data_IF_356807389461
#
_entry.id   IF_356807389461
#
_cell.length_a   1.000
_cell.length_b   1.000
_cell.length_c   1.000
_cell.angle_alpha   90.00
_cell.angle_beta   90.00
_cell.angle_gamma   90.00
#
_symmetry.space_group_name_H-M   'P 1'
#
loop_
_entity.id
_entity.type
_entity.pdbx_description
1 polymer ?
#
# COMPACT_ATOMS: atom_id res chain seq x y z
N UNK A 1 -18.87 15.76 -7.34
CA UNK A 1 -17.50 15.79 -6.55
C UNK A 1 -17.67 16.33 -4.98
N UNK A 2 -17.75 16.00 -4.23
CA UNK A 2 -18.04 15.84 -2.58
C UNK A 2 -17.31 17.16 -1.66
N UNK A 3 -15.87 17.34 -2.11
CA UNK A 3 -15.00 18.10 -1.78
C UNK A 3 -14.48 19.12 -2.76
N UNK A 4 -15.12 20.44 -2.41
CA UNK A 4 -14.82 21.57 -3.47
C UNK A 4 -15.47 22.62 -3.29
N UNK A 5 -16.49 22.85 -2.93
CA UNK A 5 -17.54 24.31 -1.91
C UNK A 5 -17.83 24.33 -0.80
N UNK A 6 -17.15 25.28 -0.12
CA UNK A 6 -17.85 25.03 1.65
C UNK A 6 -16.35 24.39 2.11
N UNK A 7 -15.21 23.94 2.28
CA UNK A 7 -13.78 23.66 2.72
C UNK A 7 -12.84 25.35 2.73
N UNK A 8 -12.48 26.26 3.42
CA UNK A 8 -11.68 26.80 2.91
C UNK A 8 -10.20 26.29 3.99
N UNK A 9 -9.54 25.47 3.87
CA UNK A 9 -8.54 25.02 3.99
C UNK A 9 -6.89 25.78 3.40
N UNK A 10 -6.73 27.13 3.88
CA UNK A 10 -5.72 27.84 3.58
C UNK A 10 -4.32 26.90 3.58
N UNK A 11 -3.67 26.54 4.42
CA UNK A 11 -2.61 25.57 4.65
C UNK A 11 -2.58 24.33 4.06
N UNK A 12 -3.36 24.12 2.65
CA UNK A 12 -3.00 22.81 2.14
C UNK A 12 -1.64 23.01 1.54
N UNK A 13 -0.66 21.96 1.67
CA UNK A 13 1.01 22.44 0.90
C UNK A 13 0.85 21.32 -0.04
N UNK A 14 0.13 19.81 0.09
CA UNK A 14 0.64 19.16 -1.55
C UNK A 14 -1.19 18.53 -1.45
N UNK A 15 -1.26 18.49 -2.70
CA UNK A 15 -2.09 17.72 -3.28
C UNK A 15 -2.13 16.41 -4.23
N UNK A 16 -2.43 15.77 -4.35
CA UNK A 16 -2.41 14.38 -4.97
C UNK A 16 -4.01 14.10 -6.16
N UNK A 17 -3.41 13.95 -7.04
CA UNK A 17 -4.61 13.75 -8.08
C UNK A 17 -4.54 12.72 -8.41
N UNK A 18 -5.55 11.67 -8.17
CA UNK A 18 -5.43 9.99 -8.66
C UNK A 18 -6.82 10.19 -9.62
N UNK A 19 -6.35 9.20 -10.70
CA UNK A 19 -7.67 9.18 -11.91
C UNK A 19 -7.33 10.08 -12.75
N UNK A 20 -8.87 10.51 -14.04
CA UNK A 20 -9.09 11.20 -14.78
C UNK A 20 -10.60 12.13 -14.39
N UNK A 21 -10.91 13.63 -14.57
CA UNK A 21 -11.65 14.15 -15.22
C UNK A 21 -11.97 15.25 -16.20
N UNK A 22 -12.71 16.19 -15.74
CA UNK A 22 -12.78 17.51 -16.49
C UNK A 22 -11.41 18.13 -15.64
N UNK A 23 -10.46 19.02 -17.07
CA UNK A 23 -9.22 19.61 -16.55
C UNK A 23 -9.83 20.68 -15.97
N UNK A 24 -10.43 21.21 -15.34
CA UNK A 24 -11.09 22.37 -15.09
C UNK A 24 -10.90 22.21 -13.75
N UNK A 25 -11.92 21.15 -12.75
CA UNK A 25 -12.15 20.37 -12.31
C UNK A 25 -10.76 19.60 -11.34
N UNK A 26 -9.88 19.40 -12.14
CA UNK A 26 -8.60 18.82 -11.60
C UNK A 26 -7.29 19.62 -11.11
N UNK A 27 -7.40 21.36 -12.02
CA UNK A 27 -7.27 22.13 -11.81
C UNK A 27 -7.53 22.78 -10.63
N UNK A 28 -8.96 22.64 -10.20
CA UNK A 28 -9.68 23.59 -9.43
C UNK A 28 -8.99 22.78 -7.90
N UNK A 29 -9.49 21.23 -8.15
CA UNK A 29 -8.92 20.14 -7.36
C UNK A 29 -7.22 20.66 -6.80
N UNK A 30 -5.86 20.79 -7.87
CA UNK A 30 -4.75 21.07 -7.23
C UNK A 30 -4.33 22.56 -7.13
N UNK A 31 -5.40 23.36 -7.20
CA UNK A 31 -5.12 24.69 -6.76
C UNK A 31 -5.56 24.78 -5.41
N UNK A 32 -5.93 23.86 -4.62
CA UNK A 32 -6.30 24.21 -3.67
C UNK A 32 -5.16 24.46 -2.42
N UNK A 33 -3.56 23.69 -2.76
CA UNK A 33 -2.10 23.60 -2.27
C UNK A 33 -1.53 24.67 -2.42
N UNK A 34 -1.28 26.00 -1.43
CA UNK A 34 -0.76 27.29 -1.68
C UNK A 34 -1.44 28.30 -1.63
N UNK A 35 -2.58 28.06 -1.25
CA UNK A 35 -3.69 29.33 -0.56
C UNK A 35 -3.32 30.23 0.65
N UNK A 36 -2.41 29.89 0.90
CA UNK A 36 -1.65 30.71 2.04
C UNK A 36 -0.45 31.65 1.31
N UNK A 37 -0.56 31.63 -0.19
CA UNK A 37 0.95 32.28 -0.27
C UNK A 37 2.17 31.60 -0.26
N UNK A 38 2.33 30.37 0.36
CA UNK A 38 3.27 29.97 0.33
C UNK A 38 3.45 28.43 -1.13
N UNK A 39 4.62 28.33 -1.10
CA UNK A 39 4.74 27.31 -2.12
C UNK A 39 3.72 26.07 -2.26
N UNK A 40 3.05 25.57 -3.28
CA UNK A 40 2.28 24.18 -3.14
C UNK A 40 2.64 23.16 -3.98
N UNK A 41 2.76 21.87 -3.80
CA UNK A 41 3.51 21.12 -4.43
C UNK A 41 1.86 20.11 -4.82
N UNK A 42 1.31 20.10 -6.20
CA UNK A 42 0.33 19.05 -7.35
C UNK A 42 0.92 18.23 -7.71
N UNK A 43 1.10 16.96 -7.27
CA UNK A 43 1.16 15.71 -7.76
C UNK A 43 0.25 14.69 -8.85
N UNK A 44 0.64 14.58 -9.62
CA UNK A 44 -0.98 14.42 -10.64
C UNK A 44 -0.63 12.78 -11.43
N UNK A 45 -0.67 11.88 -10.87
CA UNK A 45 -1.34 10.21 -11.72
C UNK A 45 -1.59 10.44 -12.76
N UNK A 46 -0.75 10.44 -13.65
CA UNK A 46 -1.24 10.39 -15.50
C UNK A 46 -0.38 8.97 -16.04
N UNK A 47 -1.00 8.27 -16.34
CA UNK A 47 -0.62 7.34 -17.80
C UNK A 47 0.07 7.91 -19.12
N UNK A 48 1.83 7.22 -18.86
CA UNK A 48 2.19 7.44 -19.72
C UNK A 48 1.71 7.35 -21.71
N UNK A 49 1.01 6.02 -21.64
CA UNK A 49 0.52 5.80 -22.58
C UNK A 49 -0.86 5.14 -22.62
N UNK A 50 -2.04 5.98 -22.22
CA UNK A 50 -3.36 4.96 -22.09
C UNK A 50 -3.42 4.10 -23.53
N UNK A 51 -4.81 3.08 -23.12
CA UNK A 51 -5.06 2.45 -24.40
C UNK A 51 -6.73 3.03 -24.32
N UNK A 52 -6.79 3.35 -26.06
CA UNK A 52 -7.78 4.30 -26.78
C UNK A 52 -7.72 6.05 -26.45
N UNK A 53 -6.78 6.10 -25.87
CA UNK A 53 -6.46 7.40 -25.85
C UNK A 53 -5.40 7.69 -26.66
N UNK A 54 -5.31 9.52 -26.31
CA UNK A 54 -4.52 10.23 -27.83
C UNK A 54 -2.95 10.43 -27.16
N UNK A 55 -1.65 9.58 -27.48
CA UNK A 55 -0.48 9.46 -26.76
C UNK A 55 0.30 10.10 -27.78
N UNK A 56 0.13 10.51 -28.58
CA UNK A 56 0.89 11.34 -29.37
C UNK A 56 0.19 12.89 -29.83
N UNK A 57 1.22 13.81 -29.77
CA UNK A 57 0.76 14.99 -30.69
C UNK A 57 -0.03 15.30 -32.46
N UNK A 58 0.33 14.28 -32.98
CA UNK A 58 -0.38 14.04 -34.42
C UNK A 58 -1.82 13.59 -34.10
N UNK A 59 -2.10 13.22 -33.07
CA UNK A 59 -3.97 12.83 -32.86
C UNK A 59 -4.34 14.22 -32.10
N UNK A 60 -3.49 15.24 -31.96
CA UNK A 60 -4.47 16.45 -32.06
C UNK A 60 -4.85 17.48 -32.85
N UNK A 61 -5.65 17.37 -33.40
CA UNK A 61 -6.20 17.87 -34.93
C UNK A 61 -6.74 19.18 -34.45
N UNK A 62 -5.97 20.82 -35.18
CA UNK A 62 -6.57 21.84 -35.07
C UNK A 62 -8.26 22.06 -35.47
N UNK A 63 -9.08 22.51 -34.71
CA UNK A 63 -10.52 22.87 -35.08
C UNK A 63 -11.60 21.53 -34.95
N UNK A 64 -10.78 20.49 -34.07
CA UNK A 64 -11.61 19.44 -33.82
C UNK A 64 -12.29 19.71 -32.29
N UNK A 65 -13.15 19.32 -31.81
CA UNK A 65 -14.05 19.41 -30.44
C UNK A 65 -13.01 18.09 -29.59
N UNK A 66 -12.60 18.94 -28.95
CA UNK A 66 -11.73 18.05 -27.96
C UNK A 66 -12.52 17.14 -26.90
N UNK A 67 -12.61 16.09 -25.96
CA UNK A 67 -13.52 16.20 -25.04
C UNK A 67 -12.67 16.28 -23.93
N UNK A 68 -13.61 15.90 -22.80
CA UNK A 68 -12.13 15.83 -21.21
C UNK A 68 -11.48 15.25 -21.27
N UNK A 69 -11.58 13.95 -21.70
CA UNK A 69 -10.44 12.59 -21.89
C UNK A 69 -9.21 13.22 -22.98
N UNK A 70 -9.58 13.79 -23.79
CA UNK A 70 -8.65 14.47 -24.71
C UNK A 70 -7.77 15.57 -24.28
N UNK A 71 -8.42 16.57 -23.68
CA UNK A 71 -7.85 17.77 -22.84
C UNK A 71 -6.75 17.45 -21.87
N UNK A 72 -7.43 16.11 -21.55
CA UNK A 72 -6.13 15.63 -20.39
C UNK A 72 -5.09 14.57 -20.74
N UNK A 73 -5.27 14.07 -21.62
CA UNK A 73 -4.37 13.93 -22.90
C UNK A 73 -3.50 14.71 -23.31
N UNK A 74 -3.96 16.02 -23.44
CA UNK A 74 -3.13 17.13 -23.70
C UNK A 74 -1.88 17.45 -22.99
N UNK A 75 -3.07 17.37 -21.66
CA UNK A 75 -1.43 17.87 -20.72
C UNK A 75 -0.64 17.20 -20.69
N UNK A 76 -0.95 15.86 -20.70
CA UNK A 76 0.40 14.36 -20.46
C UNK A 76 0.97 14.35 -21.48
N UNK A 77 0.77 15.55 -22.83
CA UNK A 77 1.86 15.73 -24.09
C UNK A 77 2.63 17.21 -23.75
N UNK A 78 4.16 16.30 -24.01
CA UNK A 78 5.05 17.55 -23.95
C UNK A 78 4.91 18.96 -24.64
N UNK A 79 4.16 18.77 -25.53
CA UNK A 79 4.26 19.65 -26.68
C UNK A 79 3.24 21.09 -26.62
N UNK A 80 1.82 19.94 -25.83
CA UNK A 80 0.90 21.00 -25.82
C UNK A 80 0.77 21.99 -24.59
N UNK A 81 1.48 21.65 -23.16
CA UNK A 81 2.22 22.10 -22.04
C UNK A 81 3.01 23.06 -22.79
N UNK A 82 4.00 23.24 -23.69
CA UNK A 82 4.92 24.38 -24.21
C UNK A 82 3.74 25.40 -24.50
N UNK A 83 3.12 25.19 -25.31
CA UNK A 83 2.01 26.32 -25.94
C UNK A 83 1.47 27.40 -24.31
N UNK A 84 1.01 26.65 -23.87
CA UNK A 84 0.76 26.91 -22.27
C UNK A 84 1.84 27.67 -21.63
N UNK A 85 2.89 27.05 -21.81
CA UNK A 85 3.95 27.90 -20.79
C UNK A 85 4.53 29.29 -21.94
N UNK A 86 4.35 29.05 -23.38
CA UNK A 86 4.78 30.55 -23.34
C UNK A 86 3.67 31.61 -23.16
N UNK A 87 2.03 31.05 -22.90
CA UNK A 87 1.15 32.12 -22.63
C UNK A 87 1.39 32.57 -21.12
N UNK A 88 1.99 31.77 -20.27
CA UNK A 88 2.25 32.16 -18.94
C UNK A 88 3.81 33.16 -18.93
N UNK A 89 4.46 32.60 -19.85
CA UNK A 89 5.84 33.70 -20.10
C UNK A 89 5.34 35.44 -20.49
N UNK A 90 4.50 35.61 -21.54
CA UNK A 90 3.88 36.54 -21.90
C UNK A 90 3.19 37.72 -20.81
N UNK A 91 2.17 36.61 -20.04
CA UNK A 91 1.41 37.18 -19.09
C UNK A 91 2.87 37.50 -18.37
N UNK A 92 3.94 37.57 -18.11
CA UNK A 92 4.63 37.81 -16.77
C UNK A 92 4.78 36.26 -15.51
N UNK A 93 4.22 35.78 -16.03
CA UNK A 93 3.83 34.28 -15.00
C UNK A 93 5.71 34.34 -14.09
N UNK A 94 6.02 33.78 -12.50
CA UNK A 94 6.56 33.01 -12.50
C UNK A 94 7.56 32.09 -13.21
N UNK A 95 8.77 31.78 -13.60
CA UNK A 95 9.68 30.65 -14.35
C UNK A 95 8.71 29.37 -13.99
N UNK A 96 8.47 28.23 -14.80
CA UNK A 96 7.63 27.31 -14.32
C UNK A 96 8.57 26.25 -13.88
N UNK A 97 8.35 25.33 -13.14
CA UNK A 97 9.34 24.59 -12.38
C UNK A 97 8.52 23.19 -12.22
N UNK A 98 7.58 22.89 -12.85
CA UNK A 98 6.69 21.77 -13.16
C UNK A 98 7.80 20.46 -14.02
N UNK A 99 7.15 19.26 -13.86
CA UNK A 99 8.20 18.32 -14.36
C UNK A 99 8.12 18.21 -16.10
N UNK A 100 7.30 18.95 -16.80
CA UNK A 100 7.92 19.40 -18.41
C UNK A 100 9.22 20.24 -18.68
N UNK A 101 8.95 21.20 -17.45
CA UNK A 101 10.08 22.26 -17.72
C UNK A 101 11.17 21.63 -17.01
N UNK A 102 10.98 20.96 -15.85
CA UNK A 102 12.26 20.48 -15.07
C UNK A 102 12.16 19.23 -15.09
N UNK A 103 12.44 18.03 -15.98
CA UNK A 103 12.63 16.56 -16.33
C UNK A 103 12.96 16.10 -14.64
N UNK A 104 14.89 16.69 -14.36
CA UNK A 104 15.63 16.10 -13.70
C UNK A 104 15.57 16.37 -12.12
N UNK A 105 14.97 18.13 -12.02
CA UNK A 105 14.83 18.69 -10.93
C UNK A 105 13.33 17.17 -10.17
N UNK A 106 12.27 17.38 -10.97
CA UNK A 106 10.93 16.42 -10.72
C UNK A 106 11.20 15.40 -10.52
N UNK A 107 12.16 14.64 -10.80
CA UNK A 107 12.78 13.36 -10.93
C UNK A 107 13.21 13.28 -9.20
N UNK A 108 14.20 13.77 -9.27
CA UNK A 108 15.10 14.10 -8.20
C UNK A 108 13.58 14.43 -6.56
N UNK A 109 12.77 15.58 -7.21
CA UNK A 109 11.91 15.76 -6.00
C UNK A 109 11.24 14.46 -5.34
N UNK A 110 10.62 13.63 -6.33
CA UNK A 110 9.72 12.19 -5.93
C UNK A 110 10.83 11.35 -4.81
N UNK A 111 12.37 11.29 -5.70
CA UNK A 111 12.89 10.45 -4.57
C UNK A 111 13.09 11.41 -3.31
N UNK A 112 13.21 12.45 -2.93
CA UNK A 112 13.31 13.17 -1.59
C UNK A 112 11.56 13.31 -0.86
N UNK A 113 10.43 13.05 -1.39
CA UNK A 113 9.39 12.66 -0.92
C UNK A 113 9.13 11.92 0.63
N UNK A 114 9.89 11.04 0.63
CA UNK A 114 10.07 10.02 1.72
C UNK A 114 10.71 10.86 2.73
N UNK A 115 11.20 11.86 2.58
CA UNK A 115 12.26 12.86 3.59
C UNK A 115 11.27 14.16 3.78
N UNK A 116 9.70 14.22 2.70
CA UNK A 116 9.42 15.58 3.10
C UNK A 116 8.63 15.83 4.13
N UNK A 117 8.81 17.08 4.90
CA UNK A 117 8.60 17.40 5.90
C UNK A 117 7.50 18.88 5.73
N UNK A 118 6.51 19.26 6.79
CA UNK A 118 6.13 20.72 7.22
C UNK A 118 6.95 21.46 6.51
N UNK A 119 8.43 21.71 7.31
CA UNK A 119 9.47 22.07 7.79
C UNK A 119 9.93 22.32 6.47
N UNK A 120 10.25 21.40 5.93
CA UNK A 120 11.30 21.41 4.61
C UNK A 120 10.63 22.09 2.83
N UNK A 121 9.09 21.44 2.92
CA UNK A 121 8.78 20.85 1.99
C UNK A 121 9.03 22.70 0.92
N UNK A 122 8.86 23.90 1.83
CA UNK A 122 9.08 24.89 0.61
C UNK A 122 10.46 24.82 -0.02
N UNK A 123 11.32 24.74 0.81
CA UNK A 123 13.01 24.19 0.06
C UNK A 123 12.91 23.72 -0.99
N UNK A 124 12.33 22.08 -0.81
CA UNK A 124 12.41 21.35 -1.56
C UNK A 124 11.85 21.67 -2.81
N UNK A 125 10.21 22.71 -2.67
CA UNK A 125 9.89 23.37 -4.18
C UNK A 125 10.26 23.82 -4.43
N UNK A 126 10.91 25.19 -4.04
CA UNK A 126 11.74 26.35 -4.42
C UNK A 126 13.03 26.15 -5.17
N UNK A 127 13.90 25.39 -4.38
CA UNK A 127 15.11 25.23 -4.69
C UNK A 127 15.62 24.07 -5.47
N UNK A 128 16.75 23.97 -6.66
CA UNK A 128 16.85 22.85 -6.89
C UNK A 128 17.96 21.67 -5.81
N UNK A 129 17.10 20.71 -6.35
CA UNK A 129 17.63 19.74 -5.59
C UNK A 129 19.26 19.54 -6.00
N UNK A 130 20.32 19.18 -4.91
CA UNK A 130 21.55 18.42 -5.54
C UNK A 130 21.24 16.98 -5.66
N UNK A 131 22.02 16.36 -6.97
CA UNK A 131 21.74 14.71 -6.60
C UNK A 131 22.63 14.07 -5.71
N UNK A 132 23.45 14.94 -4.81
CA UNK A 132 24.08 13.85 -3.80
C UNK A 132 23.07 14.43 -2.39
N UNK A 133 22.14 15.08 -2.69
CA UNK A 133 20.96 15.29 -1.40
C UNK A 133 21.24 14.70 -0.34
N UNK A 134 21.26 14.60 0.44
CA UNK A 134 20.46 13.77 1.95
C UNK A 134 19.35 13.55 2.08
N UNK A 135 18.40 14.39 1.50
CA UNK A 135 16.87 13.36 1.50
C UNK A 135 16.73 12.60 0.30
N UNK A 136 17.45 12.30 -0.50
CA UNK A 136 17.25 11.28 -1.52
C UNK A 136 17.70 9.98 -0.79
N UNK A 137 16.50 9.38 -0.97
CA UNK A 137 16.15 7.94 -0.52
C UNK A 137 16.30 6.85 -1.78
N UNK A 138 17.70 6.44 -1.74
CA UNK A 138 17.48 5.38 -2.81
C UNK A 138 16.64 4.60 -2.37
N UNK A 139 15.63 3.83 -3.82
CA UNK A 139 15.22 2.98 -3.82
C UNK A 139 15.38 1.61 -4.10
N UNK A 140 15.25 1.18 -2.42
CA UNK A 140 15.62 -0.11 -2.14
C UNK A 140 15.39 -1.04 -2.89
N UNK A 141 15.58 -1.75 -3.72
CA UNK A 141 14.87 -2.86 -4.82
C UNK A 141 14.05 -3.67 -3.50
N UNK A 142 12.34 -3.51 -3.69
CA UNK A 142 11.81 -4.60 -2.53
C UNK A 142 11.89 -5.80 -2.82
N UNK A 143 13.40 -6.47 -2.17
CA UNK A 143 12.93 -7.77 -2.14
C UNK A 143 12.13 -8.12 -1.43
N UNK A 144 10.99 -8.53 -2.10
CA UNK A 144 9.83 -9.25 -1.47
C UNK A 144 10.19 -10.43 -0.41
N UNK A 145 10.77 -10.47 0.62
CA UNK A 145 10.93 -11.24 1.79
C UNK A 145 10.07 -12.36 1.21
N UNK A 146 10.68 -13.40 1.40
CA UNK A 146 9.78 -14.72 0.72
C UNK A 146 9.23 -14.85 2.69
N UNK A 147 7.89 -14.41 2.86
CA UNK A 147 7.62 -14.49 4.22
C UNK A 147 7.87 -15.98 4.75
N UNK A 148 8.50 -16.50 5.55
CA UNK A 148 8.99 -17.53 6.12
C UNK A 148 7.63 -17.91 7.19
N UNK A 149 6.79 -17.06 7.28
CA UNK A 149 5.41 -17.03 8.20
C UNK A 149 4.92 -18.02 7.53
N UNK A 150 4.49 -19.03 8.55
CA UNK A 150 3.13 -20.26 8.22
C UNK A 150 1.68 -19.55 8.83
N UNK A 151 0.94 -19.13 7.92
CA UNK A 151 -0.71 -18.64 8.63
C UNK A 151 -0.96 -19.76 9.17
N UNK A 152 -1.69 -19.16 10.20
CA UNK A 152 -2.44 -20.27 11.26
C UNK A 152 -3.76 -20.28 10.30
N UNK A 153 -4.30 -21.77 10.72
CA UNK A 153 -5.60 -22.13 9.89
C UNK A 153 -6.88 -20.86 10.34
N UNK A 154 -7.64 -20.47 9.21
CA UNK A 154 -8.33 -19.68 9.56
C UNK A 154 -9.62 -20.14 10.31
N UNK A 155 -10.01 -20.97 10.37
CA UNK A 155 -10.78 -21.47 11.38
C UNK A 155 -10.26 -21.31 12.61
N UNK A 156 -8.75 -21.23 13.47
CA UNK A 156 -8.65 -20.81 14.56
C UNK A 156 -7.90 -19.46 14.75
N UNK A 157 -8.09 -18.61 13.44
CA UNK A 157 -8.33 -17.28 14.04
C UNK A 157 -9.31 -16.85 13.50
N UNK A 158 -10.83 -17.24 13.12
CA UNK A 158 -11.59 -16.61 12.50
C UNK A 158 -11.92 -16.18 13.96
N UNK A 159 -12.12 -16.14 15.50
CA UNK A 159 -12.96 -15.25 16.71
C UNK A 159 -11.90 -14.38 16.82
N UNK A 160 -10.49 -14.27 16.54
CA UNK A 160 -9.54 -12.85 16.96
C UNK A 160 -9.71 -12.30 15.84
N UNK A 161 -9.72 -12.63 14.55
CA UNK A 161 -10.34 -11.30 13.29
C UNK A 161 -11.75 -11.08 13.73
N UNK A 162 -12.66 -11.99 13.95
CA UNK A 162 -14.15 -10.93 14.59
C UNK A 162 -13.92 -9.90 15.36
N UNK A 163 -12.92 -10.55 16.63
CA UNK A 163 -12.77 -9.52 18.00
C UNK A 163 -11.92 -8.24 17.37
N UNK A 164 -10.75 -8.61 16.86
CA UNK A 164 -10.46 -7.12 15.77
C UNK A 164 -11.13 -5.97 15.28
N UNK A 165 -11.60 -6.74 14.33
CA UNK A 165 -12.91 -6.04 13.74
C UNK A 165 -13.96 -5.43 14.80
N UNK A 166 -14.56 -5.83 15.50
CA UNK A 166 -15.34 -5.21 16.45
C UNK A 166 -15.37 -4.29 17.22
N UNK A 167 -14.13 -4.93 18.20
CA UNK A 167 -13.25 -3.76 18.97
C UNK A 167 -12.59 -2.49 18.21
N UNK A 168 -12.14 -2.77 17.07
CA UNK A 168 -11.93 -1.88 16.43
C UNK A 168 -13.07 -0.52 15.85
N UNK A 169 -13.34 -1.54 14.83
CA UNK A 169 -14.62 -0.36 14.64
C UNK A 169 -15.72 0.17 16.16
N UNK A 170 -16.17 -0.48 16.88
CA UNK A 170 -16.93 0.01 18.39
C UNK A 170 -15.75 1.08 18.65
N UNK A 171 -14.74 1.10 18.94
CA UNK A 171 -13.65 2.50 19.04
C UNK A 171 -13.80 3.60 18.20
N UNK A 172 -14.03 3.20 16.80
CA UNK A 172 -14.04 4.15 15.90
C UNK A 172 -15.30 4.89 16.06
N UNK A 173 -16.60 4.25 16.29
CA UNK A 173 -17.93 4.46 16.43
C UNK A 173 -17.87 5.42 17.55
N UNK A 174 -17.40 5.02 18.78
CA UNK A 174 -17.19 6.14 20.09
C UNK A 174 -16.33 6.98 19.69
N UNK A 175 -16.35 7.63 18.64
CA UNK A 175 -15.44 8.69 17.95
C UNK A 175 -15.56 9.82 17.25
N UNK A 176 -16.74 9.15 16.44
CA UNK A 176 -17.28 9.50 15.27
C UNK A 176 -18.77 10.40 15.46
N UNK A 177 -19.30 11.59 15.49
CA UNK A 177 -20.44 11.69 15.89
C UNK A 177 -21.17 11.64 14.81
N UNK A 178 -22.35 12.02 15.12
CA UNK A 178 -24.09 11.11 14.60
C UNK A 178 -23.85 12.02 13.28
N UNK A 179 -23.27 13.26 13.10
CA UNK A 179 -22.96 13.61 11.47
C UNK A 179 -21.63 13.43 10.61
N UNK A 180 -21.12 12.15 10.89
CA UNK A 180 -19.87 11.97 10.25
C UNK A 180 -20.29 10.91 9.16
N UNK A 181 -19.67 11.67 7.84
CA UNK A 181 -20.21 10.61 6.61
C UNK A 181 -19.28 9.86 6.14
N UNK A 182 -18.52 8.73 7.18
CA UNK A 182 -17.62 8.08 7.33
C UNK A 182 -18.28 7.33 8.08
N UNK A 183 -18.46 6.16 8.20
CA UNK A 183 -18.74 4.82 9.04
C UNK A 183 -17.50 4.27 9.15
N UNK A 184 -17.44 3.67 10.72
CA UNK A 184 -16.07 3.14 11.19
C UNK A 184 -15.37 1.87 10.45
N UNK A 185 -16.36 1.22 9.20
CA UNK A 185 -16.32 0.06 8.66
C UNK A 185 -15.24 0.69 7.21
N UNK A 186 -15.36 1.63 6.89
CA UNK A 186 -14.47 2.91 6.14
C UNK A 186 -12.83 2.67 6.78
N UNK A 187 -13.18 3.01 7.87
CA UNK A 187 -11.65 3.23 8.73
C UNK A 187 -10.97 2.06 8.70
N UNK A 188 -11.81 0.95 8.88
CA UNK A 188 -11.54 -0.14 9.76
C UNK A 188 -12.12 -1.42 9.33
N UNK A 189 -11.41 -2.30 8.24
CA UNK A 189 -12.53 -3.28 8.08
C UNK A 189 -11.82 -4.51 7.89
N UNK A 190 -12.02 -5.73 7.08
CA UNK A 190 -11.20 -6.56 7.00
C UNK A 190 -9.71 -6.69 6.15
N UNK A 191 -9.73 -5.57 5.84
CA UNK A 191 -8.13 -5.37 5.01
C UNK A 191 -7.44 -5.16 5.89
N UNK A 192 -7.50 -4.24 6.81
CA UNK A 192 -6.75 -3.96 7.75
C UNK A 192 -6.18 -5.28 8.60
N UNK A 193 -7.57 -5.68 9.19
CA UNK A 193 -7.28 -6.91 9.72
C UNK A 193 -6.26 -8.03 8.94
N UNK A 194 -6.83 -8.51 8.08
CA UNK A 194 -6.07 -9.36 7.20
C UNK A 194 -4.24 -8.53 7.07
N UNK A 195 -4.02 -6.90 6.81
CA UNK A 195 -2.97 -6.64 6.76
C UNK A 195 -2.15 -6.79 8.33
N UNK A 196 -2.90 -6.97 9.36
CA UNK A 196 -2.27 -7.10 11.17
C UNK A 196 -1.96 -8.70 11.36
N UNK A 197 -3.21 -9.62 10.28
CA UNK A 197 -2.88 -10.86 10.65
C UNK A 197 -1.79 -11.51 9.46
N UNK A 198 -1.14 -10.96 8.31
CA UNK A 198 -0.24 -11.39 7.55
C UNK A 198 0.89 -11.02 8.06
N UNK A 199 0.90 -10.20 9.17
CA UNK A 199 2.19 -9.35 10.09
C UNK A 199 1.98 -9.85 11.94
N UNK A 200 1.22 -11.04 11.75
CA UNK A 200 1.12 -11.63 13.42
C UNK A 200 2.38 -11.52 14.16
N UNK A 201 2.98 -12.50 13.99
CA UNK A 201 4.52 -13.07 14.21
C UNK A 201 5.27 -11.64 14.60
N UNK A 202 5.46 -10.72 13.96
CA UNK A 202 6.43 -9.69 14.16
C UNK A 202 5.82 -8.51 15.12
N UNK A 203 4.05 -8.15 15.04
CA UNK A 203 4.06 -7.26 15.75
C UNK A 203 4.51 -7.22 17.53
N UNK A 204 5.21 -6.47 17.65
CA UNK A 204 5.53 -6.57 18.96
C UNK A 204 5.63 -4.94 19.82
N UNK A 205 5.70 -4.17 18.85
CA UNK A 205 5.62 -3.14 19.60
C UNK A 205 4.70 -2.14 18.75
N UNK A 206 3.62 -0.92 19.73
CA UNK A 206 2.60 0.22 19.27
C UNK A 206 3.26 0.78 17.96
N UNK A 207 4.36 0.48 17.51
CA UNK A 207 4.57 1.33 16.17
C UNK A 207 4.67 0.30 15.14
N UNK A 208 4.81 -1.25 15.29
CA UNK A 208 4.45 -2.44 14.22
C UNK A 208 3.19 -2.27 14.02
N UNK A 209 2.21 -2.30 15.07
CA UNK A 209 0.83 -2.29 14.79
C UNK A 209 0.23 -0.94 13.77
N UNK A 210 0.78 -0.27 14.23
CA UNK A 210 0.51 1.23 13.32
C UNK A 210 0.92 1.30 12.08
N UNK A 211 2.18 0.58 11.23
CA UNK A 211 2.84 0.28 10.34
C UNK A 211 1.74 -0.74 9.71
N UNK A 212 1.29 -2.21 10.31
CA UNK A 212 0.07 -2.75 9.61
C UNK A 212 -1.00 -2.34 9.45
N UNK A 213 -1.31 -1.28 10.37
CA UNK A 213 -2.84 -0.48 9.95
C UNK A 213 -2.83 -0.07 8.94
N UNK A 214 -1.50 0.90 8.63
CA UNK A 214 -1.23 1.73 8.16
C UNK A 214 -1.25 3.68 8.42
N UNK A 215 -1.41 3.56 9.58
CA UNK A 215 -0.99 5.09 10.31
C UNK A 215 -1.66 5.17 11.67
N UNK A 216 -1.51 6.33 12.01
CA UNK A 216 -2.79 6.40 13.07
C UNK A 216 -4.66 7.26 12.53
N UNK A 217 -5.02 6.59 12.20
CA UNK A 217 -6.15 7.10 11.89
C UNK A 217 -7.10 7.74 13.12
N UNK A 218 -7.72 7.44 14.31
CA UNK A 218 -7.63 8.10 15.17
C UNK A 218 -7.01 7.80 16.76
N UNK A 219 -7.34 8.50 17.68
CA UNK A 219 -6.52 8.88 18.71
C UNK A 219 -6.48 7.32 19.44
N UNK A 220 -5.63 6.79 20.02
CA UNK A 220 -5.85 5.44 20.99
C UNK A 220 -6.22 4.23 20.27
N UNK A 221 -6.64 3.85 18.83
CA UNK A 221 -6.65 2.69 18.32
C UNK A 221 -5.43 1.96 17.79
N UNK A 222 -4.34 2.50 18.04
CA UNK A 222 -3.08 1.57 17.67
C UNK A 222 -2.82 1.02 18.96
N UNK A 223 -2.96 1.79 20.44
CA UNK A 223 -2.77 1.19 21.46
C UNK A 223 -4.09 -0.10 21.87
N UNK A 224 -5.09 0.04 22.18
CA UNK A 224 -6.23 -1.07 21.39
C UNK A 224 -5.84 -2.47 20.92
N UNK A 225 -5.47 -2.21 19.57
CA UNK A 225 -4.86 -2.94 18.74
C UNK A 225 -4.12 -4.05 19.65
N UNK A 226 -3.20 -3.26 19.63
CA UNK A 226 -2.08 -3.55 20.42
C UNK A 226 -1.80 -4.62 21.94
N UNK A 227 -2.70 -4.22 22.39
CA UNK A 227 -3.21 -4.67 23.24
C UNK A 227 -4.18 -5.93 23.25
N UNK A 228 -4.55 -5.82 22.67
CA UNK A 228 -5.77 -7.33 21.42
C UNK A 228 -4.49 -8.56 20.95
N UNK A 229 -3.59 -7.67 20.38
CA UNK A 229 -2.95 -8.51 19.47
C UNK A 229 -1.82 -9.15 20.99
N UNK A 230 -1.43 -8.40 21.81
CA UNK A 230 -0.54 -9.26 22.49
C UNK A 230 -1.19 -9.92 23.36
N UNK A 231 -2.33 -9.95 23.88
CA UNK A 231 -2.99 -10.76 24.75
C UNK A 231 -3.19 -12.03 23.74
N UNK A 232 -3.75 -11.41 22.62
CA UNK A 232 -4.12 -12.99 21.68
C UNK A 232 -2.43 -13.61 21.58
N UNK A 233 -1.69 -13.30 21.21
CA UNK A 233 -0.36 -13.89 21.20
C UNK A 233 0.24 -14.52 22.86
N UNK A 234 -0.15 -13.89 23.27
CA UNK A 234 -0.76 -14.76 24.98
C UNK A 234 -1.10 -15.85 25.57
N UNK A 235 -2.35 -16.17 24.07
CA UNK A 235 -3.10 -16.95 24.57
C UNK A 235 -3.03 -18.70 23.87
N UNK A 236 -3.62 -19.55 24.81
CA UNK A 236 -3.35 -21.20 24.14
C UNK A 236 -3.02 -21.36 22.69
N UNK A 237 -4.43 -20.81 22.15
CA UNK A 237 -4.36 -20.75 20.58
C UNK A 237 -3.26 -20.37 19.85
N UNK A 238 -2.38 -19.82 19.58
CA UNK A 238 -1.19 -18.90 19.44
C UNK A 238 -0.08 -19.48 19.74
N UNK A 239 0.16 -19.71 21.06
CA UNK A 239 1.21 -21.02 21.73
C UNK A 239 1.13 -22.38 20.76
N UNK A 240 0.08 -22.61 20.79
CA UNK A 240 0.13 -24.37 19.91
C UNK A 240 0.29 -24.35 18.91
N UNK A 241 -0.24 -23.22 18.17
CA UNK A 241 0.42 -23.32 16.51
C UNK A 241 1.51 -22.43 16.08
N UNK A 242 2.29 -21.59 17.37
CA UNK A 242 3.35 -21.56 16.93
C UNK A 242 4.60 -22.65 17.95
N UNK A 243 4.26 -23.92 18.64
CA UNK A 243 4.76 -24.88 18.81
C UNK A 243 4.84 -25.71 17.49
N UNK A 244 3.92 -26.13 16.64
CA UNK A 244 3.17 -26.71 16.24
C UNK A 244 4.00 -26.02 14.71
N UNK A 245 4.50 -24.85 14.47
CA UNK A 245 5.27 -24.30 13.16
C UNK A 245 6.80 -24.87 13.79
N UNK A 246 6.95 -24.37 14.77
CA UNK A 246 8.78 -24.94 15.33
C UNK A 246 8.82 -26.55 15.32
N UNK A 247 8.26 -27.56 15.20
CA UNK A 247 8.02 -28.60 15.51
C UNK A 247 8.32 -29.48 13.51
N UNK A 248 6.97 -28.68 12.91
CA UNK A 248 7.27 -28.37 11.45
C UNK A 248 8.48 -28.25 10.80
N UNK A 249 9.39 -27.19 11.35
CA UNK A 249 10.04 -26.42 10.86
C UNK A 249 11.41 -27.55 11.20
N UNK A 250 11.91 -27.93 12.76
CA UNK A 250 12.66 -29.12 12.89
C UNK A 250 12.54 -30.51 12.28
N UNK A 251 11.25 -30.81 11.37
CA UNK A 251 11.11 -31.92 10.86
C UNK A 251 11.56 -31.82 9.39
N UNK A 252 11.61 -30.74 8.95
CA UNK A 252 11.69 -29.98 7.84
C UNK A 252 13.47 -30.49 7.37
N UNK A 253 13.96 -29.80 8.39
CA UNK A 253 15.24 -29.70 8.75
C UNK A 253 16.06 -30.91 9.13
N UNK A 254 15.73 -32.02 9.66
CA UNK A 254 15.80 -33.76 9.92
C UNK A 254 15.59 -34.60 8.82
N UNK A 255 15.04 -33.88 7.83
CA UNK A 255 14.09 -34.48 6.58
C UNK A 255 15.29 -34.20 5.67
N UNK A 256 15.98 -33.04 5.58
CA UNK A 256 16.78 -32.46 4.65
C UNK A 256 18.30 -32.97 4.73
N UNK A 257 18.74 -32.81 6.27
CA UNK A 257 19.81 -32.95 6.61
C UNK A 257 20.13 -34.18 6.75
N UNK A 258 21.39 -34.64 6.26
CA UNK A 258 22.42 -36.11 5.80
C UNK A 258 22.29 -36.31 7.75
N UNK A 259 22.25 -37.63 7.55
CA UNK A 259 22.40 -38.63 9.56
C UNK A 259 23.91 -38.32 9.92
N UNK A 260 24.86 -38.17 9.16
CA UNK A 260 26.09 -37.87 9.87
C UNK A 260 26.27 -36.11 10.73
N UNK A 261 25.24 -35.23 10.33
CA UNK A 261 25.08 -34.23 10.94
C UNK A 261 23.79 -34.17 11.93
N UNK A 262 22.87 -35.41 12.25
CA UNK A 262 22.34 -35.25 13.35
C UNK A 262 22.44 -35.40 14.12
N UNK A 263 21.92 -35.28 15.81
CA UNK A 263 22.17 -36.11 17.10
C UNK A 263 21.05 -36.92 17.26
N UNK A 264 21.47 -38.49 18.01
CA UNK A 264 20.57 -39.32 18.73
C UNK A 264 19.41 -39.18 18.19
N UNK A 265 18.64 -37.75 18.88
CA UNK A 265 17.26 -38.40 19.20
C UNK A 265 16.45 -37.26 17.88
N UNK A 266 17.72 -36.53 16.78
CA UNK A 266 17.07 -36.66 15.63
C UNK A 266 17.46 -37.13 14.53
N UNK A 267 18.20 -38.24 14.92
CA UNK A 267 18.35 -39.83 14.03
C UNK A 267 16.47 -40.39 14.25
N UNK A 268 16.52 -40.59 15.60
CA UNK A 268 15.35 -41.30 16.01
C UNK A 268 13.81 -40.55 15.40
N UNK A 269 13.70 -39.52 14.98
CA UNK A 269 12.62 -38.62 14.89
C UNK A 269 12.95 -38.79 13.20
N UNK A 270 14.01 -39.11 12.56
CA UNK A 270 14.04 -38.79 10.88
C UNK A 270 13.58 -40.27 10.35
N UNK A 271 13.59 -41.28 11.11
CA UNK A 271 13.36 -42.93 11.03
C UNK A 271 11.89 -43.29 11.30
N UNK A 272 11.53 -42.14 12.04
CA UNK A 272 9.86 -42.17 12.55
C UNK A 272 9.22 -41.21 11.48
N UNK A 273 9.90 -40.15 10.75
CA UNK A 273 9.09 -39.63 9.69
C UNK A 273 9.46 -40.03 8.38
N UNK A 274 10.14 -41.35 8.24
CA UNK A 274 10.52 -41.78 7.26
C UNK A 274 9.26 -42.96 7.05
N UNK A 275 8.66 -43.88 8.20
CA UNK A 275 7.46 -45.01 7.93
C UNK A 275 6.72 -43.55 8.00
N UNK A 276 6.13 -42.66 8.96
CA UNK A 276 4.74 -42.12 8.49
C UNK A 276 4.60 -41.76 6.90
N UNK A 277 5.58 -40.82 6.56
CA UNK A 277 6.23 -40.89 5.01
C UNK A 277 5.60 -42.77 4.19
N UNK A 278 5.72 -43.41 4.10
CA UNK A 278 6.17 -44.41 3.60
C UNK A 278 4.70 -44.91 3.99
N UNK A 279 3.95 -45.25 4.98
CA UNK A 279 2.75 -45.48 5.46
C UNK A 279 1.71 -44.39 4.67
N UNK A 280 2.20 -43.37 4.40
CA UNK A 280 1.19 -41.95 3.65
C UNK A 280 1.10 -42.41 2.23
N UNK A 281 2.52 -42.94 1.86
CA UNK A 281 2.45 -43.23 0.22
C UNK A 281 1.79 -44.35 0.04
N UNK A 282 1.61 -45.49 1.02
CA UNK A 282 0.12 -47.17 0.80
C UNK A 282 -0.85 -46.36 0.90
N UNK A 283 -1.21 -45.83 1.65
CA UNK A 283 -2.55 -45.01 1.35
C UNK A 283 -3.19 -44.44 0.19
N UNK A 284 -2.37 -43.51 -0.56
CA UNK A 284 -2.53 -42.94 -1.70
C UNK A 284 -2.70 -43.82 -2.68
N UNK A 285 -2.00 -45.02 -2.72
CA UNK A 285 -1.81 -46.28 -3.84
C UNK A 285 -2.80 -47.39 -3.75
N UNK A 286 -3.78 -47.23 -2.61
CA UNK A 286 -4.97 -48.20 -2.51
C UNK A 286 -6.31 -47.28 -2.60
N UNK A 287 -6.24 -46.18 -2.89
CA UNK A 287 -7.57 -45.08 -3.42
C UNK A 287 -6.64 -45.14 -4.49
N UNK A 288 -7.82 -45.84 -5.82
CA UNK A 288 -7.32 -45.72 -7.31
C UNK A 288 -8.49 -44.53 -8.07
N UNK A 289 -8.22 -44.32 -9.18
CA UNK A 289 -8.61 -42.91 -10.11
C UNK A 289 -10.12 -42.84 -9.77
N UNK A 290 -11.16 -42.13 -9.44
CA UNK A 290 -12.24 -42.49 -9.19
C UNK A 290 -13.06 -42.06 -10.62
N UNK A 291 -13.88 -43.14 -11.09
CA UNK A 291 -14.23 -43.20 -12.49
C UNK A 291 -15.06 -41.66 -12.93
N UNK A 292 -14.32 -40.77 -14.05
CA UNK A 292 -14.87 -39.46 -14.23
C UNK A 292 -16.67 -40.25 -14.86
N UNK A 293 -17.60 -39.95 -14.43
CA UNK A 293 -19.00 -39.88 -15.09
C UNK A 293 -19.00 -38.88 -15.99
N UNK A 294 -18.96 -39.22 -17.38
CA UNK A 294 -19.73 -38.42 -18.58
C UNK A 294 -21.03 -38.16 -17.98
N UNK A 295 -21.71 -36.90 -17.47
CA UNK A 295 -22.87 -36.40 -18.02
C UNK A 295 -22.90 -35.95 -19.27
N UNK A 296 -23.12 -36.66 -20.18
CA UNK A 296 -24.33 -35.88 -21.42
C UNK A 296 -25.51 -35.18 -21.06
N UNK A 297 -25.96 -34.08 -21.02
CA UNK A 297 -27.30 -33.71 -21.29
C UNK A 297 -27.11 -32.04 -21.19
#
# INVERSE_FOLDING_TARGET
>A
MALGLGQNWTRVRSVVHLGRGDPSAVCRMVGRCGRDGQPGLAIMYVEKNRINGKNHVSQFRPGVTQTDDDRMDALAITPGYLAEKAREEKEGFPTCRCSNCLPAQAALLIDCMPSMTIDNINEMILIDIASDSPWIHKKVPLTRQRTTYTPMDNSNSAVFRAQLLTEGTSWIAGKLSERSFILPEDIFSNIEVDSIMAKLEGLETEEHVRVAVGGHYVEGLVTLLHKLIIKFKCGALYQEHLAKVRSDEEDRYVKKTPLKHLNNNQKKRKAKLQVIAAANKAKKTTLGPTEKTNHSC
#
